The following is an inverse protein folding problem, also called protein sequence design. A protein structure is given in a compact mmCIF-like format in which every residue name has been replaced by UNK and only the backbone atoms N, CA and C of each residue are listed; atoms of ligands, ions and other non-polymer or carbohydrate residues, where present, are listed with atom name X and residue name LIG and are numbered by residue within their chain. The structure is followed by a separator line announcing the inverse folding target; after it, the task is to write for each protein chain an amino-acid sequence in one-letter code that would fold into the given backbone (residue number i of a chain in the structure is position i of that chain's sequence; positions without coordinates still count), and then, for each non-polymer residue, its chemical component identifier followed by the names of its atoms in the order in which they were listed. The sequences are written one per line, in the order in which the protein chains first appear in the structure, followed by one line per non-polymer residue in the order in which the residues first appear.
data_IF_675739261622
#
_entry.id   IF_675739261622
#
_cell.length_a   1.000
_cell.length_b   1.000
_cell.length_c   1.000
_cell.angle_alpha   90.00
_cell.angle_beta   90.00
_cell.angle_gamma   90.00
#
_symmetry.space_group_name_H-M   'P 1'
#
loop_
_entity.id
_entity.type
_entity.pdbx_description
1 polymer ?
#
# COMPACT_ATOMS: atom_id res chain seq x y z
N UNK A 1 -13.13 -9.82 3.25
CA UNK A 1 -11.48 -9.00 3.09
C UNK A 1 -12.01 -8.08 2.15
N UNK A 2 -10.05 -7.48 2.21
CA UNK A 2 -9.61 -6.59 1.36
C UNK A 2 -9.98 -6.86 0.14
N UNK A 3 -10.62 -5.92 -0.35
CA UNK A 3 -11.14 -5.68 -1.92
C UNK A 3 -9.87 -5.52 -2.61
N UNK A 4 -9.85 -4.65 -2.41
CA UNK A 4 -8.57 -3.22 -3.34
C UNK A 4 -7.29 -2.85 -2.73
N UNK A 5 -6.02 -2.99 -3.35
CA UNK A 5 -4.66 -1.95 -2.54
C UNK A 5 -4.81 -1.20 -3.90
N UNK A 6 -4.27 0.16 -3.31
CA UNK A 6 -3.67 1.04 -4.04
C UNK A 6 -2.65 1.86 -3.91
N UNK A 7 -1.39 1.68 -4.43
CA UNK A 7 -0.59 2.65 -4.10
C UNK A 7 -0.79 3.71 -4.57
N UNK A 8 -1.14 5.05 -3.65
CA UNK A 8 -1.20 6.06 -3.89
C UNK A 8 0.07 7.15 -4.32
N UNK A 9 0.75 6.86 -3.72
CA UNK A 9 2.33 7.66 -3.46
C UNK A 9 3.71 6.85 -3.00
N UNK A 10 4.59 7.04 -3.88
CA UNK A 10 5.76 6.45 -3.20
C UNK A 10 6.70 8.26 -2.84
N UNK A 11 7.13 7.91 -1.73
CA UNK A 11 7.99 9.43 -1.25
C UNK A 11 9.59 8.80 -0.78
N UNK A 12 10.42 10.15 -0.82
CA UNK A 12 11.47 9.81 0.04
C UNK A 12 11.61 10.39 1.31
N UNK A 13 11.44 10.41 2.28
CA UNK A 13 11.53 11.17 3.83
C UNK A 13 13.05 10.85 4.42
N UNK A 14 12.95 10.20 5.65
CA UNK A 14 13.79 9.30 6.41
C UNK A 14 14.40 8.17 5.81
N UNK A 15 13.31 6.99 5.17
CA UNK A 15 13.59 6.33 4.36
C UNK A 15 12.25 6.39 3.16
N UNK A 16 12.05 5.22 2.64
CA UNK A 16 11.38 5.01 1.22
C UNK A 16 9.43 4.81 2.38
N UNK A 17 9.03 6.06 2.10
CA UNK A 17 7.57 6.13 2.81
C UNK A 17 6.68 5.80 1.20
N UNK A 18 5.70 4.34 1.62
CA UNK A 18 4.64 4.37 0.53
C UNK A 18 3.49 4.67 1.21
N UNK A 19 2.41 5.35 0.60
CA UNK A 19 1.28 5.81 0.76
C UNK A 19 0.39 4.88 -0.14
N UNK A 20 -0.75 3.98 0.76
CA UNK A 20 -1.46 2.75 0.35
C UNK A 20 -2.86 3.07 0.66
N UNK A 21 -3.91 3.06 -0.17
CA UNK A 21 -5.15 3.15 -0.25
C UNK A 21 -5.71 1.58 -0.37
N UNK A 22 -6.24 0.93 0.80
CA UNK A 22 -6.84 -0.02 1.22
C UNK A 22 -8.00 -0.10 1.21
N UNK A 23 -9.19 -0.76 0.54
CA UNK A 23 -10.35 -0.91 0.50
C UNK A 23 -11.18 -2.25 0.65
N UNK A 24 -12.34 -2.08 1.35
CA UNK A 24 -12.72 -2.99 2.00
C UNK A 24 -14.22 -3.18 1.43
N UNK A 25 -14.65 -4.67 1.57
CA UNK A 25 -16.15 -4.79 1.66
C UNK A 25 -17.11 -4.88 2.85
N UNK A 26 -16.49 -4.81 4.24
CA UNK A 26 -16.82 -4.96 5.23
C UNK A 26 -16.10 -4.52 6.59
N UNK A 27 -16.07 -3.71 7.70
CA UNK A 27 -16.07 -3.26 8.59
C UNK A 27 -15.00 -3.83 9.42
N UNK A 28 -15.56 -5.46 9.04
CA UNK A 28 -14.86 -6.29 9.76
C UNK A 28 -13.83 -6.96 9.23
N UNK A 29 -13.27 -6.44 7.96
CA UNK A 29 -12.45 -6.86 7.05
C UNK A 29 -11.18 -7.00 7.77
N UNK A 30 -10.61 -6.78 8.79
CA UNK A 30 -9.46 -6.09 9.11
C UNK A 30 -7.96 -7.18 9.11
N UNK A 31 -8.30 -8.17 8.28
CA UNK A 31 -7.49 -8.86 8.19
C UNK A 31 -6.28 -8.64 6.58
N UNK A 32 -5.67 -7.50 7.16
CA UNK A 32 -4.80 -6.90 5.83
C UNK A 32 -3.68 -6.76 7.05
N UNK A 33 -2.40 -7.93 5.91
CA UNK A 33 -1.08 -8.69 6.56
C UNK A 33 -0.10 -8.60 5.34
N UNK A 34 0.49 -7.49 4.89
CA UNK A 34 1.17 -7.01 3.94
C UNK A 34 2.62 -7.92 3.98
N UNK A 35 3.18 -8.01 3.28
CA UNK A 35 4.29 -8.55 3.03
C UNK A 35 5.48 -7.80 2.16
N UNK A 36 6.33 -6.90 1.49
CA UNK A 36 7.14 -6.38 1.23
C UNK A 36 7.66 -7.04 0.32
N UNK A 37 8.17 -7.40 -0.96
CA UNK A 37 9.09 -7.51 -1.79
C UNK A 37 9.65 -6.92 -2.91
N UNK A 38 11.12 -6.59 -3.06
CA UNK A 38 11.74 -5.59 -3.93
C UNK A 38 12.65 -6.84 -5.03
N UNK A 39 12.12 -6.59 -6.27
CA UNK A 39 12.60 -7.48 -7.05
C UNK A 39 12.93 -6.30 -8.72
N UNK A 40 14.17 -6.16 -8.59
CA UNK A 40 14.90 -5.47 -9.69
C UNK A 40 14.61 -3.78 -9.30
N UNK A 41 13.97 -3.33 -9.75
CA UNK A 41 12.96 -1.74 -9.32
C UNK A 41 11.52 -1.66 -9.16
N UNK A 42 11.32 -3.26 -9.19
CA UNK A 42 9.79 -3.43 -9.21
C UNK A 42 9.18 -3.26 -7.39
N UNK A 43 8.72 -2.70 -6.80
CA UNK A 43 8.82 -2.57 -5.19
C UNK A 43 6.86 -3.53 -5.49
N UNK A 44 6.64 -3.96 -4.86
CA UNK A 44 5.32 -5.23 -4.51
C UNK A 44 4.92 -5.39 -3.48
N UNK A 45 3.54 -5.45 -2.81
CA UNK A 45 2.88 -5.69 -2.11
C UNK A 45 2.09 -7.19 -1.97
N UNK A 46 2.32 -7.65 -1.27
CA UNK A 46 1.66 -9.36 -1.46
C UNK A 46 1.01 -9.56 -0.18
N UNK A 47 0.09 -10.10 -0.41
CA UNK A 47 -0.61 -10.90 1.50
C UNK A 47 0.39 -11.93 1.73
N UNK A 48 0.60 -11.90 3.30
CA UNK A 48 1.49 -13.09 3.69
C UNK A 48 1.10 -14.06 3.83
N UNK A 49 -0.45 -14.15 3.60
CA UNK A 49 -1.07 -15.65 4.02
C UNK A 49 -1.28 -16.23 2.74
N UNK A 50 -1.94 -15.44 2.23
CA UNK A 50 -2.02 -16.19 0.33
C UNK A 50 -0.87 -16.02 -0.71
N UNK A 51 -0.35 -15.34 -0.54
CA UNK A 51 1.11 -14.89 -1.00
C UNK A 51 0.47 -14.20 -2.53
N UNK A 52 -0.59 -13.89 -2.56
CA UNK A 52 -1.20 -13.07 -3.71
C UNK A 52 -0.70 -11.74 -3.71
N UNK A 53 0.02 -11.45 -4.82
CA UNK A 53 0.34 -10.02 -5.05
C UNK A 53 -1.38 -8.81 -5.42
N UNK A 54 -1.34 -8.05 -4.03
CA UNK A 54 -1.82 -6.94 -4.24
C UNK A 54 -2.24 -5.64 -4.52
N UNK A 55 -0.73 -5.29 -5.02
CA UNK A 55 -0.10 -3.65 -6.11
C UNK A 55 1.25 -4.00 -5.54
N UNK A 56 1.79 -3.61 -7.56
CA UNK A 56 3.22 -2.85 -7.27
C UNK A 56 3.16 -1.96 -8.23
N UNK A 57 4.85 -0.93 -7.71
CA UNK A 57 4.68 0.08 -8.90
C UNK A 57 6.36 -0.11 -9.05
N UNK A 58 6.57 0.47 -9.55
CA UNK A 58 7.95 0.68 -10.43
C UNK A 58 8.48 2.36 -9.44
N UNK A 59 10.12 1.62 -8.55
CA UNK A 59 10.64 2.99 -8.11
C UNK A 59 11.51 3.29 -9.40
N UNK A 60 11.85 4.84 -9.00
CA UNK A 60 12.71 5.38 -9.84
C UNK A 60 14.18 4.83 -8.97
N UNK A 61 15.42 5.54 -9.76
CA UNK A 61 16.62 4.86 -9.25
C UNK A 61 17.04 5.12 -7.80
N UNK A 62 16.45 6.66 -7.76
CA UNK A 62 17.17 7.24 -6.43
C UNK A 62 16.20 6.77 -5.31
N UNK A 63 15.06 6.19 -5.49
CA UNK A 63 13.90 5.31 -4.19
C UNK A 63 14.61 3.78 -4.26
N UNK A 64 14.97 3.24 -5.02
CA UNK A 64 15.59 2.11 -4.99
C UNK A 64 16.74 2.18 -4.15
N UNK A 65 17.82 2.90 -4.52
CA UNK A 65 18.67 3.61 -3.75
C UNK A 65 18.89 3.53 -2.38
N UNK A 66 17.53 4.13 -2.42
CA UNK A 66 17.70 4.49 -0.05
C UNK A 66 16.73 3.37 -0.19
N UNK A 67 15.98 2.45 -0.36
CA UNK A 67 15.55 1.03 -0.12
C UNK A 67 16.13 0.37 0.03
N UNK A 68 17.67 -0.24 -0.64
CA UNK A 68 18.91 -0.38 -0.48
C UNK A 68 19.86 -0.37 0.25
N UNK A 69 19.83 0.88 0.59
CA UNK A 69 20.75 1.33 1.86
C UNK A 69 19.84 1.11 3.03
N UNK A 70 18.70 1.34 3.60
CA UNK A 70 18.09 1.40 4.66
C UNK A 70 17.66 0.36 5.26
N UNK A 71 17.25 -0.74 4.09
CA UNK A 71 16.46 -2.11 3.86
C UNK A 71 15.37 -1.69 4.39
N UNK A 72 14.65 -0.64 4.67
CA UNK A 72 13.46 -0.75 5.50
C UNK A 72 12.56 0.70 4.51
N UNK A 73 11.10 0.31 4.48
CA UNK A 73 10.48 1.53 3.99
C UNK A 73 9.04 1.53 4.70
N UNK A 74 8.52 2.81 4.63
CA UNK A 74 7.69 3.03 5.87
C UNK A 74 6.30 2.99 5.13
N UNK A 75 5.42 1.76 5.61
CA UNK A 75 4.02 1.40 4.90
C UNK A 75 3.11 2.47 5.57
N UNK A 76 2.17 3.25 4.71
CA UNK A 76 1.77 4.39 5.50
C UNK A 76 0.01 4.24 4.62
N UNK A 77 -0.56 3.11 5.47
CA UNK A 77 -1.96 2.49 5.58
C UNK A 77 -3.29 3.36 5.49
N UNK A 78 -3.93 3.68 4.64
CA UNK A 78 -5.76 3.98 4.91
C UNK A 78 -6.49 3.24 4.11
N UNK A 79 -7.02 2.48 5.53
CA UNK A 79 -8.09 2.18 5.36
C UNK A 79 -9.42 2.88 4.92
N UNK A 80 -10.29 2.49 4.02
CA UNK A 80 -11.57 2.67 3.57
C UNK A 80 -12.46 1.69 3.57
N UNK A 81 -14.18 1.95 3.42
CA UNK A 81 -14.40 1.11 3.50
C UNK A 81 -15.99 1.08 2.23
N UNK A 82 -16.25 0.46 1.70
CA UNK A 82 -16.84 0.71 0.46
C UNK A 82 -18.53 1.30 1.60
N UNK A 83 -19.51 2.31 0.65
CA UNK A 83 -20.32 2.61 1.50
C UNK A 83 -20.42 3.03 2.85
N UNK A 84 -19.67 3.13 3.47
CA UNK A 84 -19.62 4.22 4.76
C UNK A 84 -19.03 5.37 4.70
N UNK A 85 -18.79 5.48 3.97
CA UNK A 85 -19.20 7.10 3.36
C UNK A 85 -20.30 8.06 2.49
N UNK A 86 -20.92 8.62 3.15
CA UNK A 86 -21.62 9.80 2.53
C UNK A 86 -21.63 10.64 1.52
N UNK A 87 -22.49 10.94 0.80
CA UNK A 87 -22.89 11.93 -0.26
C UNK A 87 -23.39 13.49 0.24
N UNK A 88 -22.11 14.41 0.44
CA UNK A 88 -23.02 15.57 0.60
C UNK A 88 -23.81 16.68 -0.18
N UNK A 89 -25.05 16.95 -0.35
CA UNK A 89 -25.68 17.57 -1.20
C UNK A 89 -25.73 19.17 -0.85
N UNK A 90 -25.32 19.79 -1.68
CA UNK A 90 -25.59 21.39 -1.17
C UNK A 90 -27.23 21.49 -1.24
N UNK A 91 -27.69 22.35 -0.52
CA UNK A 91 -29.27 22.78 -0.59
C UNK A 91 -29.03 24.37 -1.00
#
# INVERSE_FOLDING_TARGET
MVDTVEISRVNIRDNLSVDVSVWMNHPDDWDFRPALTCSGNEFQISDKISGNQLASVELSDEELEVLQRDRVAELRVKFNVHGMHGKLAII
#
